data_IF_360077980041
#
_entry.id   IF_360077980041
#
_cell.length_a   1.000
_cell.length_b   1.000
_cell.length_c   1.000
_cell.angle_alpha   90.00
_cell.angle_beta   90.00
_cell.angle_gamma   90.00
#
_symmetry.space_group_name_H-M   'P 1'
#
loop_
_entity.id
_entity.type
_entity.pdbx_description
1 polymer ?
#
# COMPACT_ATOMS: atom_id res chain seq x y z
N UNK A 1 29.03 12.70 -41.99
CA UNK A 1 28.05 12.54 -40.94
C UNK A 1 28.62 11.63 -39.61
N UNK A 2 28.48 12.25 -38.56
CA UNK A 2 29.13 10.94 -37.81
C UNK A 2 27.90 11.13 -36.35
N UNK A 3 27.11 9.98 -36.38
CA UNK A 3 25.94 10.15 -35.49
C UNK A 3 26.74 9.72 -33.93
N UNK A 4 26.36 11.38 -33.55
CA UNK A 4 26.72 11.48 -31.84
C UNK A 4 25.70 10.62 -31.07
N UNK A 5 26.62 9.42 -31.34
CA UNK A 5 26.52 8.21 -29.68
C UNK A 5 26.92 8.66 -28.28
N UNK A 6 26.27 9.98 -27.93
CA UNK A 6 26.75 10.39 -26.44
C UNK A 6 25.77 10.40 -25.21
N UNK A 7 25.51 9.15 -24.38
CA UNK A 7 24.61 9.43 -22.84
C UNK A 7 23.55 10.46 -23.06
N UNK A 8 22.51 10.32 -24.11
CA UNK A 8 21.29 10.66 -24.20
C UNK A 8 20.32 9.48 -22.85
N UNK A 9 19.75 9.83 -22.33
CA UNK A 9 18.37 9.49 -21.62
C UNK A 9 17.91 9.03 -22.30
N UNK A 10 16.88 8.72 -23.76
CA UNK A 10 16.49 8.35 -24.77
C UNK A 10 17.30 7.11 -25.24
N UNK A 11 18.45 7.24 -25.44
CA UNK A 11 19.47 6.27 -26.21
C UNK A 11 19.14 4.67 -24.69
N UNK A 12 19.78 5.17 -23.84
CA UNK A 12 19.34 4.13 -22.61
C UNK A 12 18.38 3.81 -22.27
N UNK A 13 17.52 3.77 -22.67
CA UNK A 13 15.93 4.10 -22.41
C UNK A 13 15.62 2.42 -23.57
N UNK A 14 16.06 3.23 -24.89
CA UNK A 14 15.60 2.60 -25.69
C UNK A 14 16.78 0.91 -25.79
N UNK A 15 18.55 1.01 -25.56
CA UNK A 15 19.20 0.08 -24.88
C UNK A 15 18.16 -0.63 -24.14
N UNK A 16 17.73 -0.20 -23.07
CA UNK A 16 16.86 -1.13 -22.41
C UNK A 16 15.84 -1.87 -22.29
N UNK A 17 14.98 -0.95 -23.31
CA UNK A 17 13.89 -1.60 -24.43
C UNK A 17 14.10 -2.83 -25.25
N UNK A 18 15.02 -2.44 -26.00
CA UNK A 18 16.02 -4.01 -26.73
C UNK A 18 16.95 -5.17 -25.69
N UNK A 19 16.08 -4.47 -24.53
CA UNK A 19 16.90 -5.89 -23.40
C UNK A 19 18.72 -5.50 -23.49
N UNK A 20 19.11 -4.86 -24.44
CA UNK A 20 21.22 -4.89 -24.47
C UNK A 20 21.76 -4.44 -23.11
N UNK A 21 20.74 -3.54 -22.25
CA UNK A 21 21.00 -4.08 -21.08
C UNK A 21 20.56 -3.79 -20.17
N UNK A 22 21.08 -4.96 -18.94
CA UNK A 22 19.95 -4.61 -17.88
C UNK A 22 20.29 -3.81 -16.34
N UNK A 23 19.03 -2.60 -16.74
CA UNK A 23 19.00 -1.50 -15.90
C UNK A 23 18.31 -2.48 -13.92
N UNK A 24 19.43 -2.00 -13.32
CA UNK A 24 19.18 -2.50 -11.57
C UNK A 24 17.48 -1.85 -11.53
N UNK A 25 17.22 -3.21 -11.48
CA UNK A 25 15.70 -2.35 -10.36
C UNK A 25 15.81 -2.11 -9.03
N UNK A 26 15.57 -0.47 -8.91
CA UNK A 26 15.63 0.13 -7.95
C UNK A 26 14.54 0.08 -6.52
N UNK A 27 13.46 -0.67 -7.18
CA UNK A 27 12.88 -0.80 -6.34
C UNK A 27 12.32 -1.64 -5.23
N UNK A 28 12.46 -0.97 -4.19
CA UNK A 28 12.73 -2.07 -2.71
C UNK A 28 11.34 -3.50 -3.34
N UNK A 29 12.00 -4.54 -2.94
CA UNK A 29 10.66 -5.76 -3.46
C UNK A 29 9.89 -5.48 -2.11
N UNK A 30 8.66 -6.23 -2.20
CA UNK A 30 7.49 -6.68 -1.62
C UNK A 30 8.00 -6.56 -0.15
N UNK A 31 8.55 -8.35 -0.01
CA UNK A 31 8.96 -8.89 0.78
C UNK A 31 9.84 -7.71 1.77
N UNK A 32 10.45 -7.25 1.52
CA UNK A 32 11.06 -5.77 2.21
C UNK A 32 10.73 -4.66 2.50
N UNK A 33 9.50 -4.31 1.90
CA UNK A 33 8.72 -3.22 2.38
C UNK A 33 7.74 -3.70 3.43
N UNK A 34 7.48 -4.71 3.33
CA UNK A 34 6.06 -5.22 4.40
C UNK A 34 7.30 -5.76 5.43
N UNK A 35 8.85 -6.15 5.74
CA UNK A 35 9.33 -6.48 6.98
C UNK A 35 9.37 -5.22 8.50
N UNK A 36 8.96 -4.12 8.24
CA UNK A 36 9.53 -3.60 9.37
C UNK A 36 10.86 -3.40 9.15
N UNK A 37 11.46 -3.62 8.60
CA UNK A 37 13.06 -3.18 8.64
C UNK A 37 13.03 -1.54 8.63
N UNK A 38 12.44 -1.15 7.56
CA UNK A 38 12.69 0.17 6.97
C UNK A 38 11.01 0.83 7.24
N UNK A 39 11.46 2.11 7.67
CA UNK A 39 10.41 2.99 7.85
C UNK A 39 9.61 3.46 6.08
N UNK A 40 8.93 3.49 6.00
CA UNK A 40 8.39 3.67 4.92
C UNK A 40 6.58 4.48 4.89
N UNK A 41 6.84 5.71 3.78
CA UNK A 41 6.07 6.52 3.64
C UNK A 41 4.76 5.33 3.36
N UNK A 42 3.93 6.51 4.25
CA UNK A 42 2.04 5.63 3.98
C UNK A 42 1.46 5.93 2.70
N UNK A 43 1.88 6.98 1.66
CA UNK A 43 1.58 7.10 0.68
C UNK A 43 2.28 5.76 -0.01
N UNK A 44 3.80 5.59 0.01
CA UNK A 44 4.01 4.72 -0.97
C UNK A 44 4.24 3.63 -0.78
N UNK A 45 3.57 3.09 0.40
CA UNK A 45 3.46 1.54 0.97
C UNK A 45 1.96 1.10 0.34
N UNK A 46 0.62 2.41 0.49
CA UNK A 46 -0.44 2.24 -0.34
C UNK A 46 -0.11 1.78 -1.15
N UNK A 47 0.58 2.84 -2.61
CA UNK A 47 0.95 2.91 -4.09
C UNK A 47 1.28 1.54 -4.50
N UNK A 48 2.02 0.88 -3.42
CA UNK A 48 3.05 -0.32 -3.73
C UNK A 48 1.95 -1.72 -3.18
N UNK A 49 1.45 -1.52 -2.14
CA UNK A 49 0.08 -2.77 -1.55
C UNK A 49 -0.82 -3.15 -3.12
N UNK A 50 -1.34 -1.65 -3.28
CA UNK A 50 -2.65 -1.92 -4.23
C UNK A 50 -1.87 -1.78 -5.91
N UNK A 51 -0.92 -1.58 -6.60
CA UNK A 51 0.21 -1.89 -7.80
C UNK A 51 0.36 -3.56 -7.52
N UNK A 52 0.51 -4.36 -6.36
CA UNK A 52 0.59 -5.28 -6.60
C UNK A 52 -0.11 -6.31 -6.44
N UNK A 53 -1.77 -5.49 -6.28
CA UNK A 53 -3.18 -6.71 -6.19
C UNK A 53 -3.21 -7.25 -4.72
N UNK A 54 -2.40 -6.97 -3.60
CA UNK A 54 -2.22 -7.52 -2.45
C UNK A 54 -3.66 -7.22 -1.54
N UNK A 55 -4.43 -6.24 -1.97
CA UNK A 55 -5.59 -5.49 -1.44
C UNK A 55 -6.25 -4.89 -2.08
N UNK A 56 -7.56 -5.50 -2.54
CA UNK A 56 -8.62 -4.89 -3.35
C UNK A 56 -8.66 -3.13 -2.82
N UNK A 57 -8.95 -2.91 -3.97
CA UNK A 57 -9.42 -1.21 -3.96
C UNK A 57 -10.77 -0.78 -3.31
N UNK A 58 -11.50 -1.41 -2.28
CA UNK A 58 -12.54 -1.54 -1.44
C UNK A 58 -12.49 -1.10 -0.37
N UNK A 59 -13.43 -0.31 0.58
CA UNK A 59 -13.19 -0.32 2.35
C UNK A 59 -13.13 -1.57 2.72
N UNK A 60 -12.40 -2.38 3.54
CA UNK A 60 -12.84 -3.36 3.86
C UNK A 60 -13.81 -3.09 5.38
N UNK A 61 -14.50 -1.64 5.29
CA UNK A 61 -15.47 -2.53 6.55
C UNK A 61 -17.06 -1.81 6.01
N UNK A 62 -16.83 -1.21 4.60
CA UNK A 62 -18.47 -0.99 4.17
C UNK A 62 -18.32 -1.15 2.89
N UNK A 63 -17.48 -2.00 2.34
CA UNK A 63 -17.38 -2.50 0.72
C UNK A 63 -17.46 -1.14 -0.45
N UNK A 64 -17.29 0.01 -0.21
CA UNK A 64 -17.92 1.30 -0.96
C UNK A 64 -16.34 1.44 -1.64
N UNK A 65 -16.36 1.16 -2.81
CA UNK A 65 -15.62 1.35 -4.03
C UNK A 65 -15.50 2.91 -4.48
N UNK A 66 -16.45 3.49 -4.60
CA UNK A 66 -17.16 4.61 -4.78
C UNK A 66 -18.26 5.92 -4.83
N UNK A 67 -18.36 6.97 -4.46
CA UNK A 67 -18.61 7.88 -4.12
C UNK A 67 -19.31 8.96 -5.09
N UNK A 68 -20.57 9.18 -5.28
CA UNK A 68 -20.58 9.71 -6.07
C UNK A 68 -20.81 10.29 -7.30
N UNK A 69 -20.62 8.34 -7.96
CA UNK A 69 -20.34 8.37 -9.62
C UNK A 69 -18.70 8.53 -9.34
N UNK A 70 -17.77 8.57 -8.53
CA UNK A 70 -16.27 8.67 -8.38
C UNK A 70 -15.66 7.45 -8.27
N UNK A 71 -14.38 7.13 -8.29
CA UNK A 71 -13.81 6.44 -7.50
C UNK A 71 -13.71 6.49 -6.10
N UNK A 72 -13.65 5.74 -5.09
CA UNK A 72 -13.40 6.61 -4.04
C UNK A 72 -11.59 6.42 -3.50
N UNK A 73 -11.41 7.32 -3.15
CA UNK A 73 -9.60 7.72 -2.35
C UNK A 73 -9.86 7.14 -1.28
N UNK A 74 -9.36 5.50 -0.73
CA UNK A 74 -8.95 4.70 0.01
C UNK A 74 -8.28 5.51 1.16
N UNK A 75 -7.91 5.07 2.07
CA UNK A 75 -7.04 5.35 3.22
C UNK A 75 -6.21 3.90 3.66
N UNK A 76 -5.01 4.18 3.90
CA UNK A 76 -4.57 3.07 4.75
C UNK A 76 -4.32 3.48 5.38
N UNK A 77 -4.98 2.18 6.61
CA UNK A 77 -5.23 2.47 7.62
C UNK A 77 -4.57 0.89 8.56
N UNK A 78 -3.46 1.31 9.88
CA UNK A 78 -2.47 0.02 10.67
C UNK A 78 -3.60 -0.38 11.27
N UNK A 79 -3.89 -1.27 11.27
CA UNK A 79 -5.00 -1.91 12.30
C UNK A 79 -4.38 -2.00 13.93
N UNK A 80 -3.35 -2.13 13.95
CA UNK A 80 -2.98 -1.75 15.60
C UNK A 80 -2.59 -0.59 16.13
N UNK A 81 -2.40 0.29 15.13
CA UNK A 81 -2.20 1.79 15.34
C UNK A 81 -0.92 2.10 15.19
N UNK A 82 0.00 1.23 15.00
CA UNK A 82 1.67 1.48 15.33
C UNK A 82 1.74 1.35 13.49
N UNK A 83 2.38 2.88 13.15
CA UNK A 83 2.63 2.98 11.77
C UNK A 83 3.70 2.69 11.52
N UNK A 84 4.90 1.40 12.25
CA UNK A 84 5.94 0.92 11.65
C UNK A 84 5.82 -0.66 11.32
N UNK A 85 4.59 -1.25 11.90
CA UNK A 85 3.77 -2.12 11.42
C UNK A 85 3.39 -2.58 10.57
N UNK A 86 4.12 -2.65 9.49
CA UNK A 86 3.68 -2.53 7.29
C UNK A 86 3.55 -4.30 7.26
N UNK A 87 3.42 -5.29 8.35
CA UNK A 87 3.10 -6.13 7.78
C UNK A 87 1.41 -6.41 7.38
N UNK A 88 1.76 -7.35 6.65
CA UNK A 88 0.22 -7.31 5.23
C UNK A 88 -1.31 -7.62 6.19
N UNK A 89 -1.33 -8.49 6.97
CA UNK A 89 -1.91 -8.46 7.92
C UNK A 89 -2.12 -7.53 8.68
N UNK A 90 -1.80 -6.42 8.79
CA UNK A 90 -2.00 -5.35 9.78
C UNK A 90 -1.90 -4.09 9.05
N UNK A 91 -2.35 -4.26 7.55
CA UNK A 91 -2.80 -3.14 6.58
C UNK A 91 -4.58 -3.33 6.65
N UNK A 92 -4.88 -2.71 6.36
CA UNK A 92 -6.39 -2.15 5.60
C UNK A 92 -6.42 -0.80 5.00
N UNK A 93 -7.57 -1.10 3.72
CA UNK A 93 -7.47 -0.03 3.13
C UNK A 93 -9.40 0.47 3.78
N UNK A 94 -9.59 1.53 4.29
CA UNK A 94 -10.89 2.71 4.62
C UNK A 94 -11.10 3.26 3.65
N UNK A 95 -12.34 3.73 3.61
CA UNK A 95 -13.41 5.10 3.27
C UNK A 95 -12.70 5.92 3.71
N UNK A 96 -12.62 7.03 3.90
CA UNK A 96 -12.35 8.49 4.67
C UNK A 96 -13.12 8.40 5.77
N UNK A 97 -14.30 8.30 5.86
CA UNK A 97 -15.81 8.29 6.50
C UNK A 97 -15.39 6.78 7.49
N UNK A 98 -15.22 5.46 7.15
CA UNK A 98 -14.69 4.96 7.89
C UNK A 98 -13.59 5.20 8.92
N UNK A 99 -12.69 5.35 7.96
CA UNK A 99 -11.20 5.63 8.76
C UNK A 99 -11.65 7.03 10.40
N UNK A 100 -12.49 7.67 9.73
CA UNK A 100 -12.47 8.84 10.49
C UNK A 100 -12.95 8.00 12.07
N UNK A 101 -13.67 7.11 12.07
CA UNK A 101 -14.17 6.29 13.73
C UNK A 101 -13.12 5.55 13.84
N UNK A 102 -11.88 5.29 13.64
CA UNK A 102 -11.29 4.36 13.94
C UNK A 102 -10.65 5.12 15.17
N UNK A 103 -10.48 4.49 16.36
CA UNK A 103 -9.16 4.78 17.58
C UNK A 103 -8.52 5.68 17.38
N UNK A 104 -7.50 5.25 16.20
CA UNK A 104 -5.96 5.63 15.99
C UNK A 104 -6.40 7.34 14.62
N UNK A 105 -7.75 7.21 14.45
CA UNK A 105 -7.36 8.21 13.36
C UNK A 105 -6.86 9.65 13.74
N UNK A 106 -6.53 10.52 12.35
CA UNK A 106 -5.89 11.60 12.88
C UNK A 106 -4.71 11.83 14.15
N UNK A 107 -4.26 10.61 14.27
CA UNK A 107 -3.42 10.91 15.94
C UNK A 107 -3.74 11.14 16.89
N UNK A 108 -5.14 10.81 17.23
CA UNK A 108 -6.01 10.78 18.57
C UNK A 108 -4.90 9.45 19.66
N UNK A 109 -4.04 8.46 18.90
CA UNK A 109 -3.65 7.94 19.41
C UNK A 109 -2.03 8.51 20.13
N UNK A 110 -1.74 10.01 19.65
CA UNK A 110 -0.41 10.06 19.98
C UNK A 110 -0.40 10.61 21.35
N UNK A 111 0.96 9.89 22.11
CA UNK A 111 0.73 9.55 23.77
C UNK A 111 0.35 8.39 24.38
N UNK A 112 -0.38 7.25 22.95
CA UNK A 112 -0.39 6.00 23.59
C UNK A 112 0.25 5.08 22.78
N UNK A 113 1.14 4.37 22.79
CA UNK A 113 2.24 3.65 22.26
C UNK A 113 1.22 2.31 22.57
N UNK A 114 0.70 1.80 24.00
CA UNK A 114 -0.23 0.88 23.97
C UNK A 114 -0.79 0.63 22.22
N UNK A 115 -0.61 -0.93 22.12
CA UNK A 115 -1.72 -1.52 21.08
C UNK A 115 -2.73 -1.40 21.29
N UNK A 116 -3.23 -0.62 20.58
CA UNK A 116 -5.09 -0.40 20.46
C UNK A 116 -6.03 -1.47 20.46
N UNK A 117 -5.82 -2.74 21.57
CA UNK A 117 -6.82 -4.18 20.99
C UNK A 117 -8.67 -3.72 21.02
N UNK A 118 -8.36 -3.29 19.72
CA UNK A 118 -9.98 -2.68 19.26
C UNK A 118 -10.69 -4.13 18.53
N UNK A 119 -11.75 -4.51 19.16
CA UNK A 119 -12.58 -5.71 18.27
C UNK A 119 -12.80 -5.62 17.59
N UNK A 120 -12.44 -6.08 16.08
CA UNK A 120 -12.53 -5.74 14.44
C UNK A 120 -14.14 -6.13 14.14
N UNK A 121 -14.70 -5.39 14.24
CA UNK A 121 -16.41 -5.61 13.92
C UNK A 121 -16.37 -6.87 12.42
N UNK A 122 -15.67 -7.22 11.63
CA UNK A 122 -15.67 -7.57 10.49
C UNK A 122 -14.98 -9.10 10.55
N UNK A 123 -14.31 -9.85 11.27
CA UNK A 123 -14.00 -10.88 11.36
C UNK A 123 -15.10 -11.66 11.53
N UNK A 124 -16.32 -11.43 10.51
CA UNK A 124 -17.53 -12.65 10.15
C UNK A 124 -16.27 -14.08 9.45
N UNK A 125 -16.48 -14.74 9.62
CA UNK A 125 -15.95 -16.05 9.12
C UNK A 125 -16.22 -16.33 7.66
N UNK A 126 -15.83 -15.86 7.04
CA UNK A 126 -15.85 -16.19 5.56
C UNK A 126 -15.30 -18.08 5.82
N UNK A 127 -16.21 -18.44 5.51
CA UNK A 127 -15.76 -20.27 5.54
C UNK A 127 -15.10 -20.24 4.35
N UNK A 128 -13.93 -21.20 5.02
CA UNK A 128 -12.79 -21.73 3.71
C UNK A 128 -14.01 -22.89 2.24
N UNK A 129 -13.98 -22.47 1.38
CA UNK A 129 -14.45 -23.39 0.35
C UNK A 129 -13.97 -24.56 0.39
N UNK A 130 -14.65 -25.96 0.99
CA UNK A 130 -14.04 -27.07 0.56
C UNK A 130 -13.62 -27.30 -0.97
N UNK A 131 -12.85 -27.67 -1.47
CA UNK A 131 -12.30 -28.11 -2.69
C UNK A 131 -11.10 -28.18 -2.56
#
# INVERSE_FOLDING_TARGET
>A
MHPAVWFSRAAWADAARRSDIRTRDWRLPLKQLLSNERRTRRTHLKMRILGAGLLARECQECGLTEWRGKSLSLELDHINGNARDNRLENLRLLCPNCHSQTPNYAGRNKGNSKPTSVPHPLLRATATPDI
#
